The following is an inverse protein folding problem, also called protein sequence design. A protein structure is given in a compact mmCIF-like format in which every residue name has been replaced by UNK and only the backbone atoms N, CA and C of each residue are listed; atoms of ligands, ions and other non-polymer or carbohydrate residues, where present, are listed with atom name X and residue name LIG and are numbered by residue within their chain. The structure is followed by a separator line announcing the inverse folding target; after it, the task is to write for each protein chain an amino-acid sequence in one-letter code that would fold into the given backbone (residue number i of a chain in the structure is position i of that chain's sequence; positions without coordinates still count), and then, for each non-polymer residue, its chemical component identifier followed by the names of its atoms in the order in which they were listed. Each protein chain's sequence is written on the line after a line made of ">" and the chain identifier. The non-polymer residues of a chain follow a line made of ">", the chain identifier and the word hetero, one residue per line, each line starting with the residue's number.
data_IF_298908351799
#
_entry.id   IF_298908351799
#
_cell.length_a   1.000
_cell.length_b   1.000
_cell.length_c   1.000
_cell.angle_alpha   90.00
_cell.angle_beta   90.00
_cell.angle_gamma   90.00
#
_symmetry.space_group_name_H-M   'P 1'
#
loop_
_entity.id
_entity.type
_entity.pdbx_description
1 polymer ?
#
# COMPACT_ATOMS: atom_id res chain seq x y z
N UNK A 1 28.12 35.61 13.85
CA UNK A 1 28.42 34.28 13.77
C UNK A 1 28.42 33.05 14.53
N UNK A 2 28.27 33.28 15.91
CA UNK A 2 27.44 32.46 16.83
C UNK A 2 26.57 31.45 16.34
N UNK A 3 25.54 31.57 15.49
CA UNK A 3 24.91 30.55 15.67
C UNK A 3 24.60 29.87 13.94
N UNK A 4 25.35 30.45 13.16
CA UNK A 4 25.90 28.95 12.11
C UNK A 4 26.79 28.50 12.50
N UNK A 5 27.96 28.53 13.93
CA UNK A 5 28.13 28.05 14.35
C UNK A 5 27.91 26.54 15.49
N UNK A 6 26.08 27.04 15.90
CA UNK A 6 25.86 26.28 16.96
C UNK A 6 24.79 25.56 15.91
N UNK A 7 24.41 26.15 14.57
CA UNK A 7 23.97 25.19 13.93
C UNK A 7 24.22 24.01 13.21
N UNK A 8 26.03 24.46 12.39
CA UNK A 8 26.60 23.11 11.98
C UNK A 8 27.35 22.35 13.41
N UNK A 9 27.38 22.62 14.42
CA UNK A 9 27.20 21.50 15.64
C UNK A 9 26.39 20.64 15.66
N UNK A 10 24.73 20.76 16.01
CA UNK A 10 23.53 20.79 15.65
C UNK A 10 23.52 19.86 14.63
N UNK A 11 23.98 19.92 13.37
CA UNK A 11 23.68 19.37 12.40
C UNK A 11 24.61 17.98 12.21
N UNK A 12 26.05 18.58 12.67
CA UNK A 12 26.35 17.11 12.67
C UNK A 12 26.22 15.82 13.63
N UNK A 13 25.61 16.14 15.19
CA UNK A 13 24.86 15.63 15.79
C UNK A 13 23.76 14.75 15.39
N UNK A 14 22.97 15.63 14.44
CA UNK A 14 21.67 15.24 13.56
C UNK A 14 21.98 14.31 12.97
N UNK A 15 23.22 14.54 12.02
CA UNK A 15 23.41 13.54 11.18
C UNK A 15 24.16 11.97 11.30
N UNK A 16 24.78 12.10 12.40
CA UNK A 16 25.22 10.96 13.19
C UNK A 16 24.12 10.17 13.68
N UNK A 17 23.02 11.13 14.41
CA UNK A 17 21.56 10.43 14.93
C UNK A 17 20.79 10.05 13.81
N UNK A 18 20.86 10.66 12.52
CA UNK A 18 19.93 9.91 10.91
C UNK A 18 20.82 8.46 10.74
N UNK A 19 21.93 8.34 10.82
CA UNK A 19 22.90 7.49 10.24
C UNK A 19 22.22 6.26 11.00
N UNK A 20 22.42 6.29 12.62
CA UNK A 20 22.04 5.38 13.56
C UNK A 20 20.98 4.64 13.52
N UNK A 21 19.91 5.98 13.12
CA UNK A 21 18.40 5.53 12.70
C UNK A 21 18.23 4.57 11.75
N UNK A 22 19.08 4.68 10.50
CA UNK A 22 18.22 4.76 9.42
C UNK A 22 18.76 2.71 9.59
N UNK A 23 20.20 2.71 10.10
CA UNK A 23 20.47 1.15 10.46
C UNK A 23 19.93 0.32 11.38
N UNK A 24 19.16 1.20 12.25
CA UNK A 24 18.41 0.22 13.49
C UNK A 24 17.27 0.03 12.75
N UNK A 25 16.35 0.88 11.92
CA UNK A 25 15.12 0.86 11.15
C UNK A 25 15.02 -0.27 9.91
N UNK A 26 16.20 0.01 9.23
CA UNK A 26 16.57 -0.72 8.59
C UNK A 26 16.40 -2.76 8.88
N UNK A 27 17.69 -2.80 9.64
CA UNK A 27 17.34 -4.15 10.60
C UNK A 27 16.62 -4.83 10.79
N UNK A 28 15.34 -3.86 11.72
CA UNK A 28 14.20 -3.84 12.09
C UNK A 28 13.03 -4.58 10.58
N UNK A 29 13.02 -3.91 9.74
CA UNK A 29 12.44 -4.00 8.86
C UNK A 29 12.77 -5.61 8.05
N UNK A 30 14.02 -5.95 7.79
CA UNK A 30 14.48 -7.06 7.35
C UNK A 30 14.45 -8.49 8.37
N UNK A 31 13.94 -8.33 9.50
CA UNK A 31 14.19 -9.13 10.24
C UNK A 31 12.99 -9.97 10.82
N UNK A 32 12.31 -8.63 10.89
CA UNK A 32 10.90 -9.00 11.57
C UNK A 32 9.44 -8.56 10.15
N UNK A 33 10.04 -8.11 9.34
CA UNK A 33 9.03 -7.26 8.10
C UNK A 33 8.28 -6.57 8.66
N UNK A 34 8.64 -5.56 9.64
CA UNK A 34 7.31 -4.76 9.93
C UNK A 34 7.31 -3.44 8.81
N UNK A 35 7.27 -3.41 8.17
CA UNK A 35 6.74 -2.13 7.04
C UNK A 35 6.14 -0.86 7.79
N UNK A 36 7.29 0.59 7.38
CA UNK A 36 6.82 1.38 8.14
C UNK A 36 5.63 2.41 7.01
N UNK A 37 4.48 2.28 7.07
CA UNK A 37 3.49 2.65 6.14
C UNK A 37 3.26 4.17 6.48
N UNK A 38 3.82 5.50 6.55
CA UNK A 38 3.32 6.67 6.63
C UNK A 38 2.71 7.66 5.73
N UNK A 39 2.96 6.91 4.77
CA UNK A 39 1.87 7.87 3.93
C UNK A 39 0.56 7.01 3.49
N UNK A 40 -0.53 8.20 3.26
CA UNK A 40 -2.02 7.35 2.59
C UNK A 40 -2.09 5.98 2.28
N UNK A 41 -1.19 6.16 0.81
CA UNK A 41 -1.05 5.21 0.03
C UNK A 41 -0.95 3.93 0.47
N UNK A 42 0.55 3.70 1.27
CA UNK A 42 1.09 2.48 1.79
C UNK A 42 0.15 1.69 2.44
N UNK A 43 -0.52 2.90 3.58
CA UNK A 43 -1.44 2.35 4.49
C UNK A 43 -2.70 1.84 4.12
N UNK A 44 -3.19 2.41 3.12
CA UNK A 44 -4.41 1.67 2.05
C UNK A 44 -4.35 0.80 1.57
N UNK A 45 -2.98 0.36 0.53
CA UNK A 45 -2.58 -1.07 0.63
C UNK A 45 -2.29 -1.77 1.12
N UNK A 46 -1.59 -1.66 2.39
CA UNK A 46 -1.47 -2.36 3.61
C UNK A 46 -2.57 -2.71 4.24
N UNK A 47 -3.28 -1.77 4.48
CA UNK A 47 -4.71 -2.25 5.38
C UNK A 47 -5.54 -3.12 4.22
N UNK A 48 -5.83 -3.26 2.77
CA UNK A 48 -5.81 -4.23 1.61
C UNK A 48 -5.26 -5.67 1.47
N UNK A 49 -4.36 -5.34 1.55
CA UNK A 49 -3.40 -6.54 1.60
C UNK A 49 -3.01 -7.32 2.69
N UNK A 50 -3.55 -6.83 3.95
CA UNK A 50 -3.59 -7.82 5.23
C UNK A 50 -4.86 -8.19 5.71
N UNK A 51 -5.71 -8.16 4.63
CA UNK A 51 -6.85 -8.92 4.93
C UNK A 51 -7.21 -10.22 3.84
N UNK A 52 -8.34 -11.03 4.59
CA UNK A 52 -8.16 -11.93 3.36
C UNK A 52 -9.38 -11.11 2.50
N UNK A 53 -8.53 -11.53 1.11
CA UNK A 53 -9.37 -11.36 0.22
C UNK A 53 -10.68 -12.03 -0.61
N UNK A 54 -11.73 -11.58 -0.99
CA UNK A 54 -12.71 -12.97 -1.78
C UNK A 54 -13.15 -12.03 -2.43
N UNK A 55 -13.76 -12.50 -4.14
CA UNK A 55 -13.73 -12.17 -5.41
C UNK A 55 -15.11 -12.05 -5.59
N UNK A 56 -15.52 -11.49 -6.15
CA UNK A 56 -16.69 -11.07 -6.89
C UNK A 56 -17.30 -12.39 -8.17
N UNK A 57 -18.51 -12.46 -8.51
CA UNK A 57 -19.12 -13.45 -9.16
C UNK A 57 -18.21 -13.42 -10.62
N UNK A 58 -18.40 -11.96 -11.12
CA UNK A 58 -17.06 -11.60 -11.98
C UNK A 58 -15.59 -11.73 -12.24
N UNK A 59 -15.65 -12.06 -11.01
CA UNK A 59 -14.09 -11.94 -10.92
C UNK A 59 -13.31 -13.43 -10.42
N UNK A 60 -14.00 -14.38 -9.96
CA UNK A 60 -14.48 -15.76 -9.79
C UNK A 60 -14.18 -15.97 -11.55
N UNK A 61 -15.02 -15.86 -12.36
CA UNK A 61 -15.29 -16.33 -13.68
C UNK A 61 -14.05 -15.91 -13.55
N UNK A 62 -13.01 -14.97 -13.92
CA UNK A 62 -11.87 -14.37 -14.50
C UNK A 62 -11.07 -15.12 -14.13
N UNK A 63 -10.93 -15.52 -12.69
CA UNK A 63 -9.94 -16.42 -12.25
C UNK A 63 -9.78 -17.99 -12.88
N UNK A 64 -11.41 -18.29 -12.96
CA UNK A 64 -11.50 -19.54 -13.63
C UNK A 64 -11.32 -19.98 -15.00
N UNK A 65 -11.02 -18.79 -15.67
CA UNK A 65 -11.18 -19.10 -17.09
C UNK A 65 -9.39 -18.51 -17.14
N UNK A 66 -8.25 -18.77 -15.85
CA UNK A 66 -7.16 -18.18 -15.39
C UNK A 66 -6.82 -16.98 -16.33
N UNK A 67 -7.47 -15.78 -16.31
CA UNK A 67 -7.26 -14.60 -16.53
C UNK A 67 -6.41 -14.46 -15.93
N UNK A 68 -7.05 -14.47 -14.65
CA UNK A 68 -5.95 -13.43 -12.79
C UNK A 68 -5.88 -14.48 -12.08
N UNK A 69 -4.83 -14.87 -11.32
CA UNK A 69 -4.50 -15.32 -10.06
C UNK A 69 -4.11 -14.62 -8.82
N UNK A 70 -4.41 -15.32 -7.69
CA UNK A 70 -4.02 -14.25 -6.60
C UNK A 70 -2.35 -13.96 -5.88
N UNK A 71 -1.84 -14.57 -7.06
CA UNK A 71 -0.65 -13.91 -7.66
C UNK A 71 -0.11 -12.56 -8.51
N UNK A 72 -1.27 -12.49 -9.31
CA UNK A 72 -1.42 -11.02 -9.67
C UNK A 72 -2.12 -9.74 -9.12
N UNK A 73 -3.25 -10.42 -8.58
CA UNK A 73 -3.32 -9.31 -7.16
C UNK A 73 -2.85 -8.64 -6.22
N UNK A 74 -1.91 -9.94 -5.75
CA UNK A 74 -0.90 -9.29 -4.48
C UNK A 74 -0.20 -8.73 -5.51
N UNK A 75 0.37 -8.53 -6.81
CA UNK A 75 1.92 -7.88 -6.95
C UNK A 75 0.78 -6.54 -7.23
N UNK A 76 -0.07 -6.41 -8.42
CA UNK A 76 -0.85 -5.32 -7.99
C UNK A 76 -1.27 -4.25 -6.92
N UNK A 77 -1.49 -4.87 -6.34
CA UNK A 77 -1.33 -4.47 -4.68
C UNK A 77 -0.34 -3.74 -4.26
N UNK A 78 0.84 -4.38 -4.09
CA UNK A 78 2.22 -3.79 -3.73
C UNK A 78 2.59 -2.55 -4.66
N UNK A 79 2.67 -2.41 -5.78
CA UNK A 79 3.08 -1.42 -6.75
C UNK A 79 1.47 -0.50 -7.55
N UNK A 80 0.90 -0.67 -6.65
CA UNK A 80 -1.02 0.18 -7.10
C UNK A 80 -0.74 1.28 -6.27
N UNK A 81 -1.21 2.19 -6.84
CA UNK A 81 -1.51 3.67 -6.12
C UNK A 81 -3.22 3.94 -6.38
N UNK A 82 -3.26 4.37 -5.26
CA UNK A 82 -4.69 4.32 -4.85
C UNK A 82 -5.19 5.72 -5.25
N UNK A 83 -6.12 5.69 -6.19
CA UNK A 83 -7.01 7.05 -6.39
C UNK A 83 -8.03 7.83 -5.27
N UNK A 84 -7.57 8.72 -4.16
CA UNK A 84 -8.32 8.65 -3.06
C UNK A 84 -8.94 9.99 -3.82
N UNK A 85 -9.26 10.60 -4.69
CA UNK A 85 -10.20 11.00 -5.54
C UNK A 85 -11.66 10.17 -5.88
N UNK A 86 -11.68 8.93 -6.42
CA UNK A 86 -12.81 8.28 -7.11
C UNK A 86 -12.79 7.30 -5.78
N UNK A 87 -11.95 6.86 -4.66
CA UNK A 87 -12.37 6.32 -3.47
C UNK A 87 -13.40 6.83 -2.84
N UNK A 88 -14.40 5.67 -1.95
CA UNK A 88 -15.21 6.72 -1.15
C UNK A 88 -14.80 5.91 0.39
N UNK A 89 -13.86 6.35 0.80
CA UNK A 89 -13.22 6.57 2.06
C UNK A 89 -13.92 6.52 3.50
N UNK A 90 -15.35 6.91 3.31
CA UNK A 90 -15.99 7.16 4.37
C UNK A 90 -17.49 6.42 4.68
N UNK A 91 -17.58 5.87 3.85
CA UNK A 91 -18.68 4.58 3.72
C UNK A 91 -18.52 3.73 4.63
N UNK A 92 -19.82 3.37 5.60
CA UNK A 92 -19.49 2.49 6.07
C UNK A 92 -20.98 1.33 5.98
N UNK A 93 -20.55 0.23 6.16
CA UNK A 93 -19.66 -0.65 7.01
C UNK A 93 -18.34 -0.63 6.49
N UNK A 94 -18.12 -0.49 4.91
CA UNK A 94 -16.98 -0.62 4.31
C UNK A 94 -16.93 0.60 3.14
N UNK A 95 -15.53 0.59 2.66
CA UNK A 95 -14.27 1.59 2.29
C UNK A 95 -14.78 0.97 1.16
N UNK A 96 -14.65 1.97 -0.38
CA UNK A 96 -14.29 1.17 -1.69
C UNK A 96 -13.05 2.29 -2.22
N UNK A 97 -12.28 1.23 -2.41
CA UNK A 97 -10.74 1.91 -2.65
C UNK A 97 -10.63 1.49 -4.72
N UNK A 98 -10.40 2.79 -5.12
CA UNK A 98 -10.14 2.44 -6.35
C UNK A 98 -7.98 2.63 -6.64
N UNK A 99 -7.93 1.76 -7.08
CA UNK A 99 -6.50 1.01 -6.97
C UNK A 99 -6.32 1.23 -8.64
N UNK A 100 -5.01 2.05 -8.77
CA UNK A 100 -4.10 2.29 -10.00
C UNK A 100 -3.37 1.32 -10.12
N UNK A 101 -2.69 0.68 -11.45
CA UNK A 101 -1.78 0.01 -11.43
C UNK A 101 -1.49 -0.85 -12.59
N UNK A 102 -0.16 -2.03 -12.55
CA UNK A 102 -0.22 -2.94 -13.93
C UNK A 102 -0.64 -3.87 -13.36
N UNK A 103 -1.74 -4.85 -13.95
CA UNK A 103 -2.19 -5.88 -14.12
C UNK A 103 -1.80 -6.45 -15.50
N UNK A 104 -0.65 -7.11 -15.43
CA UNK A 104 0.03 -8.25 -16.35
C UNK A 104 0.60 -7.77 -17.31
N UNK A 105 1.63 -6.48 -17.22
CA UNK A 105 1.90 -5.76 -17.92
C UNK A 105 0.71 -4.39 -18.39
N UNK A 106 0.02 -4.24 -18.33
CA UNK A 106 -0.99 -3.54 -18.49
C UNK A 106 -1.66 -2.44 -17.51
N UNK A 107 -1.71 -1.56 -17.65
CA UNK A 107 -2.60 -0.25 -17.28
C UNK A 107 -3.93 -0.76 -17.16
N UNK A 108 -4.26 -0.60 -15.49
CA UNK A 108 -5.34 -1.35 -14.74
C UNK A 108 -5.98 -0.71 -13.66
N UNK A 109 -7.18 -0.58 -13.76
CA UNK A 109 -7.97 0.07 -12.39
C UNK A 109 -8.96 -0.89 -11.71
N UNK A 110 -8.40 -1.60 -10.55
CA UNK A 110 -9.27 -2.23 -9.78
C UNK A 110 -10.08 -1.60 -8.41
N UNK A 111 -11.55 -1.94 -8.44
CA UNK A 111 -12.28 -1.86 -7.42
C UNK A 111 -12.11 -2.43 -6.25
N UNK A 112 -11.55 -2.47 -5.03
CA UNK A 112 -11.65 -2.97 -3.84
C UNK A 112 -12.70 -2.67 -2.90
N UNK A 113 -13.51 -3.66 -2.56
CA UNK A 113 -14.57 -2.98 -1.09
C UNK A 113 -13.46 -3.35 0.12
N UNK A 114 -13.36 -2.71 1.03
CA UNK A 114 -12.26 -2.99 2.31
C UNK A 114 -13.81 -2.77 3.40
N UNK A 115 -13.81 -3.43 4.37
CA UNK A 115 -14.54 -3.92 5.52
C UNK A 115 -13.40 -4.16 6.46
N UNK A 116 -14.15 -4.53 7.77
CA UNK A 116 -13.11 -4.81 9.05
C UNK A 116 -12.17 -5.76 8.88
N UNK A 117 -13.18 -7.17 8.46
CA UNK A 117 -12.07 -8.36 8.80
C UNK A 117 -11.85 -9.05 7.52
N UNK A 118 -12.45 -8.24 6.36
CA UNK A 118 -12.15 -8.90 4.44
C UNK A 118 -12.17 -7.65 3.65
N UNK A 119 -11.74 -8.60 2.19
CA UNK A 119 -11.53 -7.42 1.19
C UNK A 119 -12.18 -7.69 0.43
N UNK A 120 -13.09 -7.26 -0.32
CA UNK A 120 -13.91 -8.11 -1.65
C UNK A 120 -13.12 -7.23 -2.76
N UNK A 121 -12.64 -7.82 -3.88
CA UNK A 121 -11.96 -7.64 -5.45
C UNK A 121 -13.51 -7.55 -5.83
N UNK A 122 -13.91 -6.34 -5.97
CA UNK A 122 -15.57 -6.19 -6.88
C UNK A 122 -15.63 -6.02 -8.17
N UNK A 123 -14.82 -5.31 -8.90
CA UNK A 123 -14.75 -5.31 -10.05
C UNK A 123 -13.44 -4.43 -11.10
N UNK A 124 -13.29 -5.03 -12.17
CA UNK A 124 -11.62 -4.41 -12.98
C UNK A 124 -12.67 -3.48 -14.13
N UNK A 125 -12.05 -1.72 -13.77
CA UNK A 125 -12.56 -0.83 -14.34
C UNK A 125 -12.00 -0.54 -15.47
N UNK A 126 -10.94 -1.08 -16.22
CA UNK A 126 -10.42 -0.91 -17.02
C UNK A 126 -8.88 -0.36 -16.88
#
# INVERSE_FOLDING_TARGET
>A
MAFLKRLGFYLVGLSIGIVFLTFFLKNKSEETGTEFCYFPNCRAIKDLSSKPISFSEEIEKSIQNQQLDTLDISNFLKDGNVDFGKSDTQSTPCKIYIVEGTLKGKASVLQFKNCREKVVLEKILE
#
